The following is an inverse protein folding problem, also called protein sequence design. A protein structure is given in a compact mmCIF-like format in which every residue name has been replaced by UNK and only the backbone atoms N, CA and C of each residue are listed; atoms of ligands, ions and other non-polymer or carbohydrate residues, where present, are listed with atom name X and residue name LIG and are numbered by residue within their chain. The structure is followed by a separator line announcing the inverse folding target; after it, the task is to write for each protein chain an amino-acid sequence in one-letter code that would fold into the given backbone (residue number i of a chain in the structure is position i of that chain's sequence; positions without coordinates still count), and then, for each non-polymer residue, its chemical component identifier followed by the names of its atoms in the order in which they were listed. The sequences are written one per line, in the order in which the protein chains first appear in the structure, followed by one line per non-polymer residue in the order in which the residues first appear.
data_IF_415470258582
#
_entry.id   IF_415470258582
#
_cell.length_a   1.000
_cell.length_b   1.000
_cell.length_c   1.000
_cell.angle_alpha   90.00
_cell.angle_beta   90.00
_cell.angle_gamma   90.00
#
_symmetry.space_group_name_H-M   'P 1'
#
loop_
_entity.id
_entity.type
_entity.pdbx_description
1 polymer ?
#
# COMPACT_ATOMS: atom_id res chain seq x y z
N UNK A 1 -12.52 -44.23 66.70
CA UNK A 1 -12.70 -45.33 65.66
C UNK A 1 -14.20 -44.44 64.76
N UNK A 2 -13.78 -45.36 63.85
CA UNK A 2 -15.32 -44.77 62.44
C UNK A 2 -16.34 -44.73 62.97
N UNK A 3 -16.92 -43.60 62.22
CA UNK A 3 -17.38 -43.56 60.46
C UNK A 3 -18.21 -43.03 60.03
N UNK A 4 -18.12 -41.75 59.27
CA UNK A 4 -18.64 -41.78 58.07
C UNK A 4 -20.24 -41.36 58.61
N UNK A 5 -20.96 -40.25 57.96
CA UNK A 5 -21.88 -39.88 57.08
C UNK A 5 -21.81 -38.75 55.94
N UNK A 6 -21.93 -39.30 54.74
CA UNK A 6 -21.88 -38.29 53.41
C UNK A 6 -23.02 -37.69 53.61
N UNK A 7 -23.30 -36.22 53.55
CA UNK A 7 -24.45 -35.78 53.21
C UNK A 7 -23.70 -34.50 52.09
N UNK A 8 -23.96 -34.80 50.82
CA UNK A 8 -23.76 -33.89 49.87
C UNK A 8 -24.57 -32.83 49.63
N UNK A 9 -25.23 -31.48 50.06
CA UNK A 9 -26.20 -30.66 49.36
C UNK A 9 -25.69 -30.04 48.26
N UNK A 10 -26.02 -30.41 47.05
CA UNK A 10 -25.64 -29.83 45.67
C UNK A 10 -25.95 -27.91 46.05
N UNK A 11 -24.13 -27.62 45.45
CA UNK A 11 -24.19 -26.43 45.04
C UNK A 11 -24.92 -25.96 43.95
N UNK A 12 -25.93 -25.54 44.61
CA UNK A 12 -26.40 -24.89 43.48
C UNK A 12 -26.04 -23.32 42.52
N UNK A 13 -24.42 -23.42 42.03
CA UNK A 13 -24.22 -22.44 41.14
C UNK A 13 -25.09 -21.76 40.97
N UNK A 14 -26.53 -21.48 40.94
CA UNK A 14 -26.86 -19.96 40.05
C UNK A 14 -26.18 -19.70 39.09
N UNK A 15 -26.43 -19.48 37.80
CA UNK A 15 -25.74 -19.15 36.82
C UNK A 15 -25.69 -17.84 37.03
N UNK A 16 -24.91 -16.94 37.95
CA UNK A 16 -24.63 -15.73 37.36
C UNK A 16 -24.00 -15.54 35.66
N UNK A 17 -24.67 -15.81 34.76
CA UNK A 17 -24.62 -15.41 33.10
C UNK A 17 -24.94 -14.03 33.65
N UNK A 18 -23.65 -13.76 33.91
CA UNK A 18 -23.45 -12.60 33.23
C UNK A 18 -22.98 -12.18 31.80
N UNK A 19 -24.28 -11.73 31.11
CA UNK A 19 -24.93 -11.69 29.99
C UNK A 19 -23.78 -9.95 30.05
N UNK A 20 -22.31 -9.73 30.20
CA UNK A 20 -22.07 -8.70 29.27
C UNK A 20 -22.00 -8.92 27.91
N UNK A 21 -23.60 -7.93 27.75
CA UNK A 21 -23.38 -7.64 26.63
C UNK A 21 -22.54 -6.44 26.71
N UNK A 22 -21.00 -6.28 26.18
CA UNK A 22 -20.26 -5.29 25.72
C UNK A 22 -21.62 -4.85 24.80
N UNK A 23 -22.05 -3.89 24.73
CA UNK A 23 -22.80 -2.92 23.94
C UNK A 23 -21.30 -2.79 23.34
N UNK A 24 -20.60 -3.15 22.19
CA UNK A 24 -19.70 -2.08 20.97
C UNK A 24 -20.88 -1.65 20.61
N UNK A 25 -20.54 -0.15 21.52
CA UNK A 25 -20.41 0.89 20.73
C UNK A 25 -19.71 1.09 19.42
N UNK A 26 -19.84 0.33 18.36
CA UNK A 26 -19.70 0.09 16.73
C UNK A 26 -19.82 1.40 16.50
N UNK A 27 -18.66 2.11 16.35
CA UNK A 27 -18.27 3.78 16.08
C UNK A 27 -19.16 3.42 14.27
N UNK A 28 -19.79 4.41 14.15
CA UNK A 28 -20.69 4.36 13.35
C UNK A 28 -19.59 4.97 11.95
N UNK A 29 -18.93 3.19 10.59
CA UNK A 29 -18.28 4.13 9.98
C UNK A 29 -18.98 4.21 8.61
N UNK A 30 -18.29 5.34 9.15
CA UNK A 30 -18.55 6.99 7.83
C UNK A 30 -18.52 6.41 6.70
N UNK A 31 -19.18 6.20 5.22
CA UNK A 31 -18.94 5.84 3.80
C UNK A 31 -17.27 7.32 3.34
N UNK A 32 -16.27 6.49 2.58
CA UNK A 32 -15.47 7.31 2.39
C UNK A 32 -16.36 8.34 1.57
N UNK A 33 -15.84 9.22 1.64
CA UNK A 33 -16.07 10.72 0.11
C UNK A 33 -16.43 10.56 -0.97
N UNK A 34 -15.26 9.36 -1.68
CA UNK A 34 -15.04 9.26 -2.83
C UNK A 34 -15.69 8.16 -3.59
N UNK A 35 -16.57 7.64 -2.90
CA UNK A 35 -17.29 6.37 -3.74
C UNK A 35 -18.77 7.00 -4.50
N UNK A 36 -18.23 6.30 -5.87
CA UNK A 36 -19.08 7.01 -7.09
C UNK A 36 -20.42 5.95 -7.34
N UNK A 37 -21.09 6.89 -8.06
CA UNK A 37 -22.46 5.98 -8.46
C UNK A 37 -22.18 4.76 -9.85
N UNK A 38 -23.11 3.88 -9.92
CA UNK A 38 -22.67 2.70 -10.91
C UNK A 38 -22.86 3.26 -12.07
N UNK A 39 -23.82 4.42 -12.51
CA UNK A 39 -23.62 5.24 -14.00
C UNK A 39 -22.57 5.92 -13.99
N UNK A 40 -21.95 6.40 -12.84
CA UNK A 40 -20.38 6.84 -13.49
C UNK A 40 -19.56 5.87 -13.63
N UNK A 41 -19.41 4.95 -12.92
CA UNK A 41 -18.64 3.92 -13.06
C UNK A 41 -18.63 3.17 -14.45
N UNK A 42 -19.73 3.17 -15.16
CA UNK A 42 -20.04 2.37 -16.66
C UNK A 42 -19.47 3.64 -16.99
N UNK A 43 -19.84 5.04 -16.99
CA UNK A 43 -19.67 6.07 -17.93
C UNK A 43 -18.24 6.22 -18.17
N UNK A 44 -17.57 6.42 -16.79
CA UNK A 44 -15.89 5.87 -17.36
C UNK A 44 -15.16 4.97 -17.90
N UNK A 45 -16.18 3.76 -17.93
CA UNK A 45 -15.72 2.34 -18.54
C UNK A 45 -16.14 2.50 -19.93
N UNK A 46 -17.30 2.98 -20.29
CA UNK A 46 -17.52 3.14 -21.06
C UNK A 46 -16.39 3.98 -22.38
N UNK A 47 -15.91 5.31 -21.64
CA UNK A 47 -15.13 6.50 -22.32
C UNK A 47 -13.85 5.78 -22.33
N UNK A 48 -13.21 4.70 -21.50
CA UNK A 48 -12.18 4.23 -21.93
C UNK A 48 -12.16 2.84 -22.89
N UNK A 49 -13.29 2.35 -23.44
CA UNK A 49 -13.58 1.74 -24.10
C UNK A 49 -13.40 2.13 -25.81
N UNK A 50 -13.77 3.60 -25.32
CA UNK A 50 -14.58 3.93 -26.80
C UNK A 50 -12.81 4.61 -27.28
N UNK A 51 -12.02 5.22 -26.53
CA UNK A 51 -10.93 6.13 -26.65
C UNK A 51 -9.75 4.55 -27.16
N UNK A 52 -10.02 3.16 -26.43
CA UNK A 52 -8.86 2.23 -26.86
C UNK A 52 -10.04 0.87 -27.36
N UNK A 53 -10.28 1.34 -28.90
CA UNK A 53 -11.23 0.57 -28.98
C UNK A 53 -10.63 -1.01 -29.57
N UNK A 54 -9.39 -0.85 -29.99
CA UNK A 54 -8.90 -1.93 -30.18
C UNK A 54 -8.04 -2.98 -29.03
N UNK A 55 -8.47 -2.67 -27.99
CA UNK A 55 -8.57 -3.18 -27.05
C UNK A 55 -9.34 -3.65 -26.08
N UNK A 56 -9.02 -5.30 -25.96
CA UNK A 56 -10.04 -6.15 -25.23
C UNK A 56 -9.57 -7.07 -24.78
N UNK A 57 -10.54 -7.14 -23.45
CA UNK A 57 -10.39 -8.34 -22.29
C UNK A 57 -9.39 -8.69 -21.83
N UNK A 58 -9.64 -9.07 -20.34
CA UNK A 58 -8.79 -9.23 -19.11
C UNK A 58 -7.07 -9.79 -19.22
N UNK A 59 -6.57 -9.36 -20.38
CA UNK A 59 -5.30 -9.11 -20.54
C UNK A 59 -4.62 -8.01 -20.03
N UNK A 60 -5.52 -6.67 -19.24
CA UNK A 60 -5.60 -5.35 -19.28
C UNK A 60 -5.43 -5.24 -18.17
N UNK A 61 -3.62 -4.51 -17.80
CA UNK A 61 -3.00 -4.35 -16.20
C UNK A 61 -3.81 -2.93 -15.99
N UNK A 62 -5.20 -2.90 -16.23
CA UNK A 62 -5.83 -1.89 -15.49
C UNK A 62 -6.80 -1.87 -13.94
N UNK A 63 -6.91 -3.80 -14.15
CA UNK A 63 -7.53 -4.44 -13.13
C UNK A 63 -6.28 -4.88 -12.28
N UNK A 64 -6.12 -3.60 -10.83
CA UNK A 64 -5.34 -3.99 -9.82
C UNK A 64 -5.96 -5.01 -8.96
N UNK A 65 -5.48 -5.98 -8.33
CA UNK A 65 -5.95 -6.94 -7.17
C UNK A 65 -4.98 -6.41 -6.51
N UNK A 66 -5.80 -6.44 -4.70
CA UNK A 66 -4.99 -6.72 -3.83
C UNK A 66 -5.52 -7.27 -2.89
N UNK A 67 -5.13 -7.65 -1.83
CA UNK A 67 -5.24 -8.39 -0.57
C UNK A 67 -5.61 -7.14 0.21
N UNK A 68 -7.03 -7.59 1.20
CA UNK A 68 -7.32 -6.55 1.85
C UNK A 68 -6.75 -6.63 3.44
N UNK A 69 -6.40 -7.80 3.46
CA UNK A 69 -5.29 -8.02 5.01
C UNK A 69 -4.05 -7.35 4.24
N UNK A 70 -3.30 -7.98 3.26
CA UNK A 70 -1.84 -7.47 2.88
C UNK A 70 -1.98 -5.32 3.25
N UNK A 71 -3.38 -4.92 2.21
CA UNK A 71 -3.31 -3.83 2.50
C UNK A 71 -3.21 -3.29 4.10
N UNK A 72 -3.82 -3.70 4.79
CA UNK A 72 -4.09 -2.93 6.00
C UNK A 72 -3.16 -3.47 7.08
N UNK A 73 -2.40 -4.57 6.83
CA UNK A 73 -1.28 -4.88 7.29
C UNK A 73 0.06 -4.05 6.81
N UNK A 74 -0.13 -3.35 5.52
CA UNK A 74 0.65 -2.48 4.88
C UNK A 74 0.57 -1.32 5.58
N UNK A 75 -0.51 -0.85 5.51
CA UNK A 75 -1.18 0.62 6.05
C UNK A 75 -0.78 0.79 7.71
N UNK A 76 -0.45 -0.72 8.53
CA UNK A 76 -0.70 -0.64 9.63
C UNK A 76 0.90 -0.42 9.94
N UNK A 77 1.78 -0.98 9.14
CA UNK A 77 2.96 -0.70 9.03
C UNK A 77 4.04 0.45 8.81
N UNK A 78 3.18 1.09 7.56
CA UNK A 78 4.13 2.28 7.69
C UNK A 78 3.45 3.83 8.61
N UNK A 79 2.37 3.34 8.50
CA UNK A 79 2.34 4.14 9.61
C UNK A 79 2.69 3.90 11.45
N UNK A 80 3.21 3.37 11.41
CA UNK A 80 3.93 3.20 12.93
C UNK A 80 5.18 3.33 12.56
N UNK A 81 5.88 3.27 11.57
CA UNK A 81 7.09 3.61 11.02
C UNK A 81 6.99 5.10 10.95
N UNK A 82 5.69 6.12 10.37
CA UNK A 82 5.99 7.29 10.40
C UNK A 82 5.86 7.90 12.11
N UNK A 83 4.93 6.94 12.87
CA UNK A 83 5.49 7.40 13.96
C UNK A 83 6.30 7.72 14.97
N UNK A 84 7.15 6.68 14.55
CA UNK A 84 8.46 6.13 15.17
C UNK A 84 9.32 7.29 14.28
N UNK A 85 9.10 7.88 12.91
CA UNK A 85 9.92 8.92 12.88
C UNK A 85 9.33 10.11 12.49
N UNK A 86 8.77 10.58 13.30
CA UNK A 86 7.76 12.08 13.75
C UNK A 86 7.15 12.53 12.37
N UNK A 87 6.77 11.30 11.09
CA UNK A 87 5.74 11.88 10.48
C UNK A 87 4.56 11.46 10.13
N UNK A 88 3.48 12.21 9.90
CA UNK A 88 2.40 11.94 9.29
C UNK A 88 2.42 10.92 8.30
N UNK A 89 1.59 9.82 8.26
CA UNK A 89 1.09 9.53 6.86
C UNK A 89 0.00 9.88 6.56
N UNK A 90 -0.03 10.43 5.55
CA UNK A 90 -1.30 11.45 5.10
C UNK A 90 -1.90 10.62 3.78
N UNK A 91 -1.46 9.15 3.28
CA UNK A 91 -2.28 8.76 2.26
C UNK A 91 -1.32 8.00 1.79
N UNK A 92 -1.54 7.59 0.43
CA UNK A 92 -0.67 6.36 -0.22
C UNK A 92 -0.47 6.45 -1.47
N UNK A 93 0.99 6.84 -2.57
CA UNK A 93 0.86 7.06 -3.96
C UNK A 93 1.35 5.40 -4.88
N UNK A 94 0.23 5.29 -5.91
CA UNK A 94 0.28 4.20 -6.40
C UNK A 94 1.22 4.82 -7.78
N UNK A 95 2.48 4.07 -7.77
CA UNK A 95 3.27 4.25 -8.20
C UNK A 95 3.17 3.36 -10.15
N UNK A 96 2.71 3.53 -10.93
CA UNK A 96 2.99 2.68 -12.60
C UNK A 96 4.61 2.22 -12.73
N UNK A 97 4.88 0.58 -12.49
CA UNK A 97 6.12 -0.04 -12.71
C UNK A 97 6.21 -1.07 -14.05
N UNK A 98 6.67 -1.89 -13.83
CA UNK A 98 6.35 -3.63 -15.14
C UNK A 98 7.72 -4.15 -14.41
N UNK A 99 7.58 -5.55 -14.23
CA UNK A 99 8.58 -6.78 -14.37
C UNK A 99 9.00 -7.40 -15.40
N UNK A 100 8.56 -7.10 -16.34
CA UNK A 100 9.60 -7.18 -17.77
C UNK A 100 10.64 -6.50 -18.02
N UNK A 101 11.92 -6.98 -18.41
CA UNK A 101 12.89 -6.14 -18.74
C UNK A 101 12.30 -5.38 -20.00
N UNK A 102 12.60 -3.84 -19.91
CA UNK A 102 12.57 -2.46 -21.09
C UNK A 102 13.63 -2.67 -21.82
N UNK A 103 13.23 -2.21 -23.28
CA UNK A 103 13.73 -1.83 -24.33
C UNK A 103 13.23 -0.44 -24.82
N UNK A 104 14.07 0.66 -24.63
CA UNK A 104 13.50 1.88 -25.53
C UNK A 104 12.23 1.32 -26.82
N UNK A 105 11.67 2.19 -26.27
CA UNK A 105 10.50 2.57 -27.74
C UNK A 105 9.47 1.00 -27.86
N UNK A 106 9.60 0.30 -27.22
CA UNK A 106 9.50 -1.24 -26.88
C UNK A 106 7.99 -1.19 -27.26
N UNK A 107 7.19 -1.35 -28.93
CA UNK A 107 5.84 -1.20 -28.94
C UNK A 107 4.92 -2.21 -28.21
N UNK A 108 3.62 -2.10 -27.87
CA UNK A 108 3.22 -2.42 -26.78
C UNK A 108 1.56 -2.63 -27.10
N UNK A 109 1.19 -3.59 -28.25
CA UNK A 109 0.35 -3.49 -28.97
C UNK A 109 -0.58 -4.01 -28.59
N UNK A 110 -0.25 -5.14 -27.11
CA UNK A 110 -1.13 -5.98 -26.69
C UNK A 110 -0.73 -6.67 -25.19
N UNK A 111 -0.11 -5.77 -24.32
CA UNK A 111 0.27 -6.40 -22.99
C UNK A 111 1.37 -7.54 -23.01
N UNK A 112 1.52 -8.01 -23.81
CA UNK A 112 2.61 -9.32 -23.85
C UNK A 112 4.36 -8.91 -23.55
N UNK A 113 4.55 -7.64 -24.12
CA UNK A 113 5.97 -7.05 -23.65
C UNK A 113 6.32 -6.58 -22.66
N UNK A 114 5.14 -6.19 -22.18
CA UNK A 114 5.34 -5.37 -20.20
C UNK A 114 3.91 -6.61 -19.55
N UNK A 115 4.69 -6.92 -18.33
CA UNK A 115 3.69 -7.58 -17.24
C UNK A 115 3.39 -5.55 -16.19
N UNK A 116 2.43 -4.87 -16.52
CA UNK A 116 2.36 -3.61 -15.73
C UNK A 116 2.34 -4.21 -14.26
N UNK A 117 2.76 -3.19 -12.99
CA UNK A 117 2.53 -3.77 -11.89
C UNK A 117 2.29 -2.39 -11.15
N UNK A 118 2.07 -2.13 -10.16
CA UNK A 118 1.70 -1.24 -9.37
C UNK A 118 2.53 -1.01 -7.88
N UNK A 119 3.84 -0.31 -7.57
CA UNK A 119 4.24 -0.29 -6.57
C UNK A 119 3.29 1.21 -5.77
N UNK A 120 3.43 0.70 -4.36
CA UNK A 120 2.60 1.72 -3.79
C UNK A 120 3.45 1.99 -2.52
N UNK A 121 3.50 2.92 -2.22
CA UNK A 121 4.76 3.63 -0.61
C UNK A 121 3.81 5.26 -0.04
N UNK A 122 3.58 5.16 1.18
CA UNK A 122 3.34 5.87 1.52
C UNK A 122 3.35 7.73 1.86
N UNK A 123 2.69 8.42 1.44
CA UNK A 123 2.43 9.91 1.54
C UNK A 123 2.44 11.09 2.91
N UNK A 124 3.38 11.90 2.62
CA UNK A 124 3.22 12.58 3.84
C UNK A 124 3.03 14.45 3.41
N UNK A 125 2.61 14.95 4.00
CA UNK A 125 1.76 16.34 3.35
C UNK A 125 3.65 17.17 4.00
N UNK A 126 3.95 17.05 2.91
CA UNK A 126 5.41 18.66 2.28
C UNK A 126 4.98 19.83 2.73
N UNK A 127 5.69 20.17 4.01
CA UNK A 127 5.23 21.91 4.48
C UNK A 127 5.51 22.80 3.55
N UNK A 128 6.88 22.40 2.32
CA UNK A 128 7.19 23.75 1.89
C UNK A 128 6.26 23.74 0.75
N UNK A 129 6.28 22.85 -0.28
CA UNK A 129 5.14 22.73 -1.54
C UNK A 129 3.67 22.70 -0.71
N UNK A 130 3.22 22.39 0.13
CA UNK A 130 1.78 22.04 0.90
C UNK A 130 1.54 20.67 -0.40
N UNK A 131 1.92 19.75 -0.73
CA UNK A 131 1.38 19.13 -1.64
C UNK A 131 2.33 17.63 -1.17
N UNK A 132 1.74 16.20 -1.64
CA UNK A 132 1.18 14.99 -0.94
C UNK A 132 2.43 14.58 -1.58
N UNK A 133 3.62 13.98 -0.78
CA UNK A 133 4.73 13.78 -1.30
C UNK A 133 5.44 12.28 -1.03
N UNK A 134 5.36 11.31 -1.60
CA UNK A 134 6.00 9.90 -1.18
C UNK A 134 7.68 10.05 -0.52
N UNK A 135 7.20 9.09 0.13
CA UNK A 135 8.37 9.38 1.17
C UNK A 135 8.97 7.59 1.87
N UNK A 136 10.02 7.13 1.98
CA UNK A 136 10.62 5.97 2.63
C UNK A 136 10.59 5.96 4.20
N UNK A 137 9.42 5.82 5.09
CA UNK A 137 9.38 5.99 6.23
C UNK A 137 10.19 4.74 7.00
N UNK A 138 11.03 3.96 6.35
CA UNK A 138 11.98 3.28 7.29
C UNK A 138 13.40 4.09 7.16
N UNK A 139 13.79 4.84 6.25
CA UNK A 139 14.66 5.49 5.86
C UNK A 139 14.74 7.28 6.63
N UNK A 140 13.43 7.35 6.88
CA UNK A 140 13.31 8.98 7.11
C UNK A 140 13.64 9.06 8.93
N UNK A 141 13.82 10.34 8.97
CA UNK A 141 13.51 10.98 10.45
C UNK A 141 12.97 12.01 10.50
N UNK A 142 12.60 12.61 11.95
CA UNK A 142 11.76 13.76 11.80
C UNK A 142 12.31 15.00 11.28
N UNK A 143 13.33 14.77 11.18
CA UNK A 143 14.30 16.54 10.43
C UNK A 143 14.93 16.01 8.84
N UNK A 144 14.70 15.31 8.87
CA UNK A 144 15.07 14.42 7.52
C UNK A 144 14.35 13.37 7.12
N UNK A 145 13.45 14.03 6.00
CA UNK A 145 12.74 13.04 4.96
C UNK A 145 13.34 12.66 4.12
N UNK A 146 13.07 11.15 3.36
CA UNK A 146 13.63 10.73 2.25
C UNK A 146 12.56 10.23 1.56
N UNK A 147 12.43 11.60 0.54
CA UNK A 147 11.81 11.44 -0.78
C UNK A 147 11.97 10.62 -1.79
N UNK A 148 10.69 9.43 -1.96
CA UNK A 148 11.27 9.13 -3.06
C UNK A 148 11.75 9.37 -4.43
N UNK A 149 11.18 10.24 -4.91
CA UNK A 149 11.62 11.19 -5.86
C UNK A 149 13.36 11.32 -6.03
N UNK A 150 13.63 11.79 -4.98
CA UNK A 150 15.22 12.21 -4.35
C UNK A 150 15.62 10.62 -4.60
N UNK A 151 15.69 10.04 -3.80
CA UNK A 151 16.39 8.54 -4.48
C UNK A 151 16.07 7.77 -5.80
N UNK A 152 15.11 7.95 -6.49
CA UNK A 152 15.46 7.57 -7.73
C UNK A 152 15.97 8.56 -8.87
N UNK A 153 16.10 9.46 -8.20
CA UNK A 153 16.58 10.59 -9.30
C UNK A 153 18.11 10.46 -9.15
N UNK A 154 18.50 9.70 -8.26
CA UNK A 154 20.13 9.86 -7.93
C UNK A 154 20.47 8.59 -8.61
N UNK A 155 19.29 7.34 -8.52
CA UNK A 155 20.08 6.10 -8.98
C UNK A 155 20.08 6.38 -10.75
N UNK A 156 19.51 7.49 -11.08
CA UNK A 156 19.54 7.67 -12.71
C UNK A 156 20.45 8.55 -13.25
N UNK A 157 21.49 8.88 -12.19
CA UNK A 157 22.48 9.75 -12.40
C UNK A 157 24.09 8.49 -12.03
N UNK A 158 23.42 8.03 -10.89
CA UNK A 158 24.30 6.78 -10.56
C UNK A 158 24.82 5.84 -11.77
N UNK A 159 24.09 5.77 -12.33
CA UNK A 159 23.97 4.44 -13.76
C UNK A 159 24.39 5.04 -15.20
N UNK A 160 24.46 6.40 -15.25
CA UNK A 160 24.92 7.63 -16.28
C UNK A 160 26.36 7.69 -16.56
N UNK A 161 26.76 7.87 -15.30
CA UNK A 161 28.18 8.00 -14.75
C UNK A 161 28.73 7.44 -14.69
N UNK A 162 29.23 6.27 -16.38
CA UNK A 162 31.00 6.10 -16.56
C UNK A 162 31.66 6.83 -17.51
N UNK A 163 31.85 8.13 -17.37
CA UNK A 163 33.06 8.66 -17.32
C UNK A 163 33.64 9.97 -16.77
N UNK A 164 34.80 10.30 -16.31
CA UNK A 164 35.41 11.18 -15.87
C UNK A 164 34.76 12.28 -15.18
N UNK A 165 34.56 12.67 -14.09
CA UNK A 165 35.12 13.49 -13.04
C UNK A 165 34.79 13.42 -11.58
N UNK A 166 35.73 13.33 -10.41
CA UNK A 166 35.68 13.48 -9.79
C UNK A 166 35.46 15.61 -9.23
N UNK A 167 33.76 15.36 -8.65
CA UNK A 167 33.66 16.46 -7.61
C UNK A 167 32.83 16.42 -6.92
N UNK A 168 33.28 16.89 -5.74
CA UNK A 168 32.37 16.86 -4.52
C UNK A 168 30.78 17.08 -4.56
N UNK A 169 30.01 16.48 -4.72
CA UNK A 169 28.53 17.14 -3.98
C UNK A 169 28.42 15.84 -2.91
N UNK A 170 28.16 16.48 -1.75
CA UNK A 170 28.01 15.60 -0.58
C UNK A 170 27.36 14.59 -0.35
N UNK A 171 28.07 13.46 -0.56
CA UNK A 171 27.19 12.20 -0.55
C UNK A 171 26.17 11.86 0.32
N UNK A 172 24.70 12.33 0.36
CA UNK A 172 23.86 11.57 1.19
C UNK A 172 23.84 10.02 0.25
N UNK A 173 24.38 8.80 0.74
CA UNK A 173 24.21 8.25 -0.05
C UNK A 173 22.52 7.45 0.12
N UNK A 174 22.11 6.86 -1.12
CA UNK A 174 20.89 6.09 -1.11
C UNK A 174 21.07 5.29 0.14
N UNK A 175 19.72 4.83 0.66
CA UNK A 175 19.58 3.97 2.07
C UNK A 175 20.14 2.82 1.33
N UNK A 176 20.65 1.94 1.90
CA UNK A 176 21.02 0.60 1.24
C UNK A 176 20.37 -0.12 2.18
N UNK A 177 19.54 -0.85 2.25
CA UNK A 177 18.70 -1.74 3.00
C UNK A 177 17.30 -1.92 2.58
N UNK A 178 16.50 -2.48 3.49
CA UNK A 178 14.85 -2.59 3.01
C UNK A 178 14.31 -0.69 3.02
N UNK A 179 13.45 -0.98 2.33
CA UNK A 179 12.57 0.30 2.08
C UNK A 179 10.91 0.06 1.97
N UNK A 180 10.63 1.05 3.05
CA UNK A 180 8.84 1.21 2.96
C UNK A 180 8.00 1.03 2.03
N UNK A 181 8.89 0.78 0.63
CA UNK A 181 7.64 0.70 -0.52
C UNK A 181 7.11 -1.01 -0.36
N UNK A 182 6.34 -1.10 -1.01
CA UNK A 182 5.63 -2.24 -1.05
C UNK A 182 5.42 -2.52 -2.87
N UNK A 183 5.58 -3.91 -3.30
CA UNK A 183 5.67 -4.16 -4.47
C UNK A 183 4.85 -5.24 -4.50
N UNK A 184 3.05 -5.24 -4.59
CA UNK A 184 3.12 -7.10 -5.27
C UNK A 184 1.42 -6.63 -5.54
N UNK A 185 1.01 -5.38 -6.09
CA UNK A 185 -0.04 -5.09 -6.83
C UNK A 185 -0.11 -5.79 -8.12
N UNK A 186 -0.70 -6.93 -8.07
CA UNK A 186 -1.48 -7.90 -9.36
C UNK A 186 -2.16 -7.36 -10.39
N UNK A 187 -1.22 -6.61 -11.11
CA UNK A 187 -2.33 -5.95 -12.38
C UNK A 187 -2.35 -7.55 -13.63
N UNK A 188 -3.86 -8.30 -13.13
CA UNK A 188 -4.03 -9.44 -13.38
C UNK A 188 -3.49 -9.53 -15.19
N UNK A 189 -3.31 -10.58 -15.39
CA UNK A 189 -3.84 -11.36 -16.13
C UNK A 189 -3.61 -13.04 -15.84
N UNK A 190 -4.60 -14.13 -16.40
CA UNK A 190 -5.78 -14.03 -16.84
C UNK A 190 -6.70 -14.66 -15.46
N UNK A 191 -6.19 -15.15 -13.84
CA UNK A 191 -6.48 -15.38 -13.05
C UNK A 191 -6.28 -14.88 -12.02
N UNK A 192 -7.38 -13.96 -11.49
CA UNK A 192 -7.78 -13.91 -10.05
C UNK A 192 -8.88 -14.78 -9.43
N UNK A 193 -8.83 -15.75 -8.60
CA UNK A 193 -9.60 -16.74 -8.36
C UNK A 193 -11.24 -16.00 -8.07
#
# INVERSE_FOLDING_TARGET
MKTLKLFVPVLIVLGMISCSQQTENSAEVKPPSNLISYEKAFEQLNNFNSAHPDVSGDEYALRVWVSIEDLENYINYVKSEGKRSGIEVNGMEFIYTQYQNSKPNMPNESNKDYELTLMYAPTFKDSESGKNEAFDPMNSEENKIVKLRDVFAKKEVGDSINSDSENKAKEQSSPNGKSGIANSLNACPPICP
#
